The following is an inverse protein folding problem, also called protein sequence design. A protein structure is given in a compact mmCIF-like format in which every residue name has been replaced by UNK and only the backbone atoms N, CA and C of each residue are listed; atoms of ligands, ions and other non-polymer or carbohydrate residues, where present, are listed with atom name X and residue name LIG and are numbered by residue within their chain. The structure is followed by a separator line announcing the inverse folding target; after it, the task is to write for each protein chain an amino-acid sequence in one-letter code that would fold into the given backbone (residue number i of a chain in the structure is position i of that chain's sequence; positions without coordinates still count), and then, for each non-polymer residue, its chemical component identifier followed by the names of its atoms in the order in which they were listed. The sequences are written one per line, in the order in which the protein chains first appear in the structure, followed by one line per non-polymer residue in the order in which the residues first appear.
data_IF_910691913565
#
_entry.id   IF_910691913565
#
_cell.length_a   1.000
_cell.length_b   1.000
_cell.length_c   1.000
_cell.angle_alpha   90.00
_cell.angle_beta   90.00
_cell.angle_gamma   90.00
#
_symmetry.space_group_name_H-M   'P 1'
#
loop_
_entity.id
_entity.type
_entity.pdbx_description
1 polymer ?
#
# COMPACT_ATOMS: atom_id res chain seq x y z
N UNK A 1 13.94 -18.89 -32.29
CA UNK A 1 13.86 -19.55 -31.17
C UNK A 1 12.30 -19.61 -30.27
N UNK A 2 11.67 -20.44 -30.81
CA UNK A 2 10.28 -20.12 -30.64
C UNK A 2 9.85 -20.17 -28.77
N UNK A 3 9.98 -19.57 -27.87
CA UNK A 3 9.69 -19.29 -26.36
C UNK A 3 8.60 -20.27 -26.09
N UNK A 4 8.78 -20.99 -25.43
CA UNK A 4 7.70 -22.16 -24.79
C UNK A 4 6.72 -21.51 -23.39
N UNK A 5 5.74 -22.10 -23.81
CA UNK A 5 4.62 -21.33 -23.03
C UNK A 5 4.91 -20.96 -21.21
N UNK A 6 5.66 -21.62 -21.27
CA UNK A 6 6.29 -22.17 -19.66
C UNK A 6 7.19 -21.50 -19.73
N UNK A 7 8.04 -21.14 -20.63
CA UNK A 7 9.30 -20.13 -20.40
C UNK A 7 8.64 -18.59 -20.21
N UNK A 8 7.39 -18.45 -21.18
CA UNK A 8 7.09 -16.53 -20.72
C UNK A 8 5.78 -16.53 -19.65
N UNK A 9 5.17 -18.09 -19.27
CA UNK A 9 4.69 -17.97 -17.91
C UNK A 9 5.52 -17.83 -16.80
N UNK A 10 6.80 -18.16 -16.99
CA UNK A 10 7.87 -18.37 -15.86
C UNK A 10 8.43 -16.58 -15.63
N UNK A 11 8.54 -16.35 -16.97
CA UNK A 11 8.80 -14.51 -17.06
C UNK A 11 7.82 -13.66 -16.29
N UNK A 12 6.79 -14.00 -16.83
CA UNK A 12 5.15 -12.98 -15.95
C UNK A 12 5.07 -13.23 -15.02
N UNK A 13 5.20 -14.14 -13.98
CA UNK A 13 5.35 -14.87 -12.39
C UNK A 13 6.63 -13.57 -12.24
N UNK A 14 7.47 -14.07 -12.51
CA UNK A 14 8.74 -12.83 -11.75
C UNK A 14 8.71 -11.31 -12.17
N UNK A 15 8.38 -10.94 -13.11
CA UNK A 15 8.26 -9.94 -13.40
C UNK A 15 6.93 -9.34 -12.26
N UNK A 16 6.18 -9.84 -12.19
CA UNK A 16 4.66 -9.83 -10.79
C UNK A 16 5.32 -10.14 -9.64
N UNK A 17 6.06 -11.17 -9.62
CA UNK A 17 6.40 -10.59 -8.30
C UNK A 17 7.85 -9.62 -8.03
N UNK A 18 8.67 -9.04 -8.62
CA UNK A 18 9.34 -8.14 -8.74
C UNK A 18 8.47 -6.98 -8.79
N UNK A 19 7.07 -6.68 -9.36
CA UNK A 19 6.59 -5.53 -9.14
C UNK A 19 5.74 -5.64 -7.76
N UNK A 20 5.31 -6.83 -6.98
CA UNK A 20 4.93 -6.77 -5.38
C UNK A 20 5.78 -6.61 -4.59
N UNK A 21 7.41 -5.95 -4.29
CA UNK A 21 8.36 -4.70 -3.55
C UNK A 21 7.76 -3.78 -3.33
N UNK A 22 6.46 -3.75 -2.76
CA UNK A 22 5.69 -2.65 -1.78
C UNK A 22 5.94 -2.92 -0.79
N UNK A 23 6.90 -1.88 -0.37
CA UNK A 23 7.10 -1.45 1.04
C UNK A 23 6.31 -1.16 1.46
N UNK A 24 5.46 -1.64 2.09
CA UNK A 24 4.38 -1.67 3.25
C UNK A 24 5.50 -1.03 4.40
N UNK A 25 5.42 -0.06 4.78
CA UNK A 25 5.81 0.67 5.99
C UNK A 25 6.21 -0.09 7.42
N UNK A 26 5.51 -1.34 7.63
CA UNK A 26 5.43 -2.05 8.81
C UNK A 26 6.05 -3.34 8.77
N UNK A 27 6.50 -3.48 7.64
CA UNK A 27 7.31 -5.14 7.41
C UNK A 27 8.65 -4.95 8.39
N UNK A 28 8.48 -4.87 9.36
CA UNK A 28 9.79 -5.19 10.11
C UNK A 28 10.62 -6.65 9.93
N UNK A 29 11.61 -6.55 9.02
CA UNK A 29 12.47 -7.94 9.69
C UNK A 29 12.79 -8.60 11.41
N UNK A 30 12.31 -9.82 11.60
CA UNK A 30 12.54 -10.89 12.25
C UNK A 30 13.35 -10.44 13.24
N UNK A 31 13.28 -10.28 14.67
CA UNK A 31 14.01 -10.11 15.79
C UNK A 31 15.03 -8.84 16.72
N UNK A 32 14.95 -9.19 17.62
CA UNK A 32 15.43 -8.63 19.04
C UNK A 32 14.84 -6.95 19.36
N UNK A 33 14.80 -6.90 20.43
CA UNK A 33 14.05 -6.25 21.08
C UNK A 33 15.19 -4.82 21.00
N UNK A 34 14.87 -3.79 19.86
CA UNK A 34 15.18 -2.28 20.13
C UNK A 34 13.92 -1.71 19.66
N UNK A 35 13.77 -0.51 20.91
CA UNK A 35 12.06 0.22 20.38
C UNK A 35 12.71 0.66 18.51
N UNK A 36 11.55 0.06 17.84
CA UNK A 36 11.56 0.49 16.54
C UNK A 36 11.53 2.11 16.65
N UNK A 37 11.89 2.63 15.82
CA UNK A 37 11.52 3.94 15.39
C UNK A 37 9.89 4.55 15.77
N UNK A 38 10.02 4.89 16.62
CA UNK A 38 8.73 5.36 16.88
C UNK A 38 7.96 5.68 15.55
N UNK A 39 6.51 5.10 15.19
CA UNK A 39 6.11 5.46 14.40
C UNK A 39 6.20 7.28 14.45
N UNK A 40 6.74 7.85 13.58
CA UNK A 40 6.85 9.04 13.46
C UNK A 40 5.81 9.53 12.80
N UNK A 41 4.74 10.22 13.58
CA UNK A 41 3.76 10.59 13.10
C UNK A 41 3.82 11.54 11.90
N UNK A 42 4.17 11.04 10.74
CA UNK A 42 4.84 11.49 9.18
C UNK A 42 3.37 11.57 8.41
N UNK A 43 2.80 12.54 8.34
CA UNK A 43 1.77 12.84 7.72
C UNK A 43 2.02 12.72 5.82
N UNK A 44 4.00 13.17 5.28
CA UNK A 44 4.00 12.57 4.14
C UNK A 44 4.06 11.51 4.05
N UNK A 45 4.37 10.01 4.70
CA UNK A 45 4.03 8.89 4.74
C UNK A 45 2.66 8.24 4.97
N UNK A 46 2.20 8.63 5.64
CA UNK A 46 0.77 8.22 5.18
C UNK A 46 -0.22 9.33 3.99
N UNK A 47 0.10 9.97 3.35
CA UNK A 47 -0.22 10.80 2.31
C UNK A 47 0.19 9.89 1.06
N UNK A 48 1.39 9.49 1.02
CA UNK A 48 2.34 8.73 0.21
C UNK A 48 1.90 7.52 -0.17
N UNK A 49 1.44 6.72 1.31
CA UNK A 49 0.75 5.27 1.31
C UNK A 49 -0.80 5.47 0.45
N UNK A 50 -1.11 6.23 0.78
CA UNK A 50 -2.29 6.85 -0.24
C UNK A 50 -2.33 7.09 -1.71
N UNK A 51 -1.38 7.89 -1.80
CA UNK A 51 -1.07 7.85 -3.23
C UNK A 51 -0.66 6.56 -4.01
N UNK A 52 -0.08 6.00 -3.43
CA UNK A 52 0.59 4.73 -3.83
C UNK A 52 -0.85 3.94 -3.98
N UNK A 53 -2.10 3.23 -3.12
CA UNK A 53 -2.90 2.97 -3.41
C UNK A 53 -3.52 3.38 -4.27
N UNK A 54 -3.48 4.59 -4.20
CA UNK A 54 -4.54 5.42 -5.83
C UNK A 54 -3.80 4.77 -7.09
N UNK A 55 -2.43 5.06 -7.22
CA UNK A 55 -1.57 4.34 -8.25
C UNK A 55 -1.62 3.16 -8.71
N UNK A 56 -1.92 2.03 -7.91
CA UNK A 56 -2.50 0.69 -7.59
C UNK A 56 -4.08 0.62 -8.10
N UNK A 57 -4.42 1.51 -7.25
CA UNK A 57 -6.28 1.44 -8.05
C UNK A 57 -6.44 1.44 -9.33
N UNK A 58 -5.47 2.39 -9.87
CA UNK A 58 -5.42 2.95 -11.35
C UNK A 58 -5.22 1.50 -12.60
N UNK A 59 -4.18 1.49 -11.83
CA UNK A 59 -3.31 0.54 -12.54
C UNK A 59 -3.74 -1.02 -12.99
N UNK A 60 -4.77 -1.74 -11.84
CA UNK A 60 -5.31 -2.59 -11.85
C UNK A 60 -6.89 -2.41 -12.91
N UNK A 61 -7.68 -1.07 -13.09
CA UNK A 61 -8.11 -0.37 -13.67
C UNK A 61 -8.08 -1.14 -15.04
N UNK A 62 -6.47 -0.15 -15.28
CA UNK A 62 -6.07 -0.42 -16.69
C UNK A 62 -6.18 -1.88 -16.82
N UNK A 63 -5.62 -2.96 -16.47
CA UNK A 63 -5.36 -4.33 -16.61
C UNK A 63 -6.43 -4.86 -16.64
N UNK A 64 -8.01 -4.56 -16.03
CA UNK A 64 -9.18 -5.04 -16.05
C UNK A 64 -9.72 -4.93 -17.94
N UNK A 65 -8.99 -3.53 -18.10
CA UNK A 65 -9.60 -2.94 -19.57
C UNK A 65 -8.65 -3.60 -20.37
N UNK A 66 -7.67 -4.13 -20.34
CA UNK A 66 -6.86 -5.20 -21.54
C UNK A 66 -7.30 -6.67 -21.01
N UNK A 67 -7.89 -6.96 -19.87
CA UNK A 67 -7.82 -8.36 -19.75
C UNK A 67 -9.80 -8.31 -20.66
N UNK A 68 -10.19 -7.43 -20.08
CA UNK A 68 -11.82 -7.28 -21.15
C UNK A 68 -11.42 -7.22 -22.52
N UNK A 69 -10.50 -6.39 -23.24
CA UNK A 69 -10.42 -6.57 -24.80
C UNK A 69 -9.97 -8.06 -25.04
N UNK A 70 -8.76 -8.53 -24.60
CA UNK A 70 -8.60 -9.67 -24.48
C UNK A 70 -9.05 -10.86 -24.58
N UNK A 71 -10.59 -11.12 -23.46
CA UNK A 71 -11.54 -12.05 -23.87
C UNK A 71 -12.31 -11.73 -25.30
N UNK A 72 -12.18 -10.75 -25.67
CA UNK A 72 -12.93 -10.28 -26.91
C UNK A 72 -12.57 -11.38 -28.27
N UNK A 73 -13.31 -12.09 -28.36
CA UNK A 73 -13.30 -13.17 -29.64
C UNK A 73 -13.11 -14.61 -28.70
N UNK A 74 -12.41 -14.66 -27.80
CA UNK A 74 -12.38 -15.74 -26.90
C UNK A 74 -13.62 -17.29 -26.95
N UNK A 75 -14.73 -16.27 -27.20
CA UNK A 75 -16.28 -17.43 -27.57
C UNK A 75 -16.26 -17.78 -28.89
N UNK A 76 -16.13 -18.63 -29.16
CA UNK A 76 -16.49 -19.74 -30.06
C UNK A 76 -17.48 -21.15 -28.95
N UNK A 77 -18.51 -20.97 -29.67
CA UNK A 77 -19.60 -21.88 -29.29
C UNK A 77 -19.05 -23.09 -29.85
N UNK A 78 -18.91 -24.03 -27.99
CA UNK A 78 -19.23 -25.73 -28.52
C UNK A 78 -17.76 -26.17 -27.80
N UNK A 79 -17.07 -25.40 -27.67
CA UNK A 79 -15.96 -26.15 -27.66
C UNK A 79 -15.63 -25.56 -25.40
N UNK A 80 -15.08 -26.88 -24.86
CA UNK A 80 -15.55 -26.96 -23.66
C UNK A 80 -13.92 -25.98 -23.04
N UNK A 81 -13.10 -25.53 -23.73
CA UNK A 81 -12.03 -24.61 -23.35
C UNK A 81 -12.06 -22.93 -23.55
N UNK A 82 -13.47 -22.83 -24.33
CA UNK A 82 -13.99 -21.68 -24.16
C UNK A 82 -14.65 -21.51 -23.08
N UNK A 83 -15.73 -22.20 -22.93
CA UNK A 83 -16.25 -22.09 -21.52
C UNK A 83 -15.68 -21.72 -19.85
N UNK A 84 -14.34 -22.42 -20.01
CA UNK A 84 -13.14 -22.45 -18.88
C UNK A 84 -12.62 -21.41 -18.91
N UNK A 85 -12.29 -20.65 -20.08
CA UNK A 85 -11.63 -19.02 -20.18
C UNK A 85 -12.64 -18.76 -19.98
N UNK A 86 -14.48 -18.49 -20.14
CA UNK A 86 -14.97 -17.44 -19.58
C UNK A 86 -15.26 -17.42 -18.39
N UNK A 87 -15.29 -18.79 -17.65
CA UNK A 87 -15.46 -18.62 -16.12
C UNK A 87 -14.22 -18.18 -15.43
N UNK A 88 -12.97 -18.37 -16.57
CA UNK A 88 -11.01 -17.81 -15.78
C UNK A 88 -11.43 -16.19 -15.66
N UNK A 89 -12.31 -16.05 -17.01
CA UNK A 89 -12.41 -14.24 -16.93
C UNK A 89 -12.78 -13.76 -16.48
N UNK A 90 -14.27 -14.18 -15.54
CA UNK A 90 -14.66 -13.44 -14.66
C UNK A 90 -14.25 -13.59 -13.31
N UNK A 91 -13.90 -14.85 -12.72
CA UNK A 91 -13.14 -14.60 -11.83
C UNK A 91 -12.05 -13.66 -11.33
N UNK A 92 -11.55 -13.59 -12.36
CA UNK A 92 -10.16 -12.69 -12.14
C UNK A 92 -10.85 -11.15 -12.52
N UNK A 93 -12.10 -10.86 -13.11
CA UNK A 93 -12.56 -9.77 -13.61
C UNK A 93 -13.13 -9.40 -12.17
N UNK A 94 -14.04 -10.46 -11.48
CA UNK A 94 -14.62 -9.94 -9.81
C UNK A 94 -13.54 -9.77 -8.33
N UNK A 95 -12.18 -10.42 -8.78
CA UNK A 95 -11.44 -10.58 -8.06
C UNK A 95 -10.68 -8.84 -7.93
N UNK A 96 -10.20 -8.15 -8.82
CA UNK A 96 -9.49 -7.13 -9.72
C UNK A 96 -10.27 -6.41 -9.30
N UNK A 97 -11.74 -6.37 -9.55
CA UNK A 97 -12.99 -5.11 -9.31
C UNK A 97 -12.47 -4.85 -7.75
N UNK A 98 -12.69 -5.83 -6.70
CA UNK A 98 -12.89 -5.93 -5.23
C UNK A 98 -11.51 -5.34 -4.78
N UNK A 99 -10.48 -5.64 -5.41
CA UNK A 99 -9.06 -5.28 -4.95
C UNK A 99 -8.76 -3.95 -5.14
N UNK A 100 -9.27 -2.94 -6.66
CA UNK A 100 -9.43 -1.65 -6.97
C UNK A 100 -10.41 -1.01 -6.00
N UNK A 101 -11.50 -1.51 -5.46
CA UNK A 101 -12.08 -1.15 -4.72
C UNK A 101 -11.66 -0.74 -3.22
N UNK A 102 -11.00 -1.83 -2.42
CA UNK A 102 -10.57 -1.80 -1.46
C UNK A 102 -9.27 -0.82 -1.94
N UNK A 103 -8.50 -0.60 -2.26
CA UNK A 103 -7.31 0.09 -2.89
C UNK A 103 -8.46 1.66 -2.76
N UNK A 104 -9.20 2.00 -3.55
CA UNK A 104 -9.30 3.39 -3.12
C UNK A 104 -10.11 3.50 -1.71
N UNK A 105 -10.89 2.57 -1.38
CA UNK A 105 -11.45 3.23 -0.35
C UNK A 105 -10.69 3.01 1.37
N UNK A 106 -9.26 2.27 1.24
CA UNK A 106 -8.37 2.84 1.87
C UNK A 106 -7.77 4.15 1.46
N UNK A 107 -7.82 4.67 0.54
CA UNK A 107 -7.03 6.23 0.64
C UNK A 107 -7.68 7.39 1.26
N UNK A 108 -8.60 7.31 1.76
CA UNK A 108 -9.43 8.49 2.52
C UNK A 108 -8.89 8.13 3.92
N UNK A 109 -9.19 6.84 4.51
CA UNK A 109 -8.13 6.47 5.84
C UNK A 109 -6.92 6.91 5.88
N UNK A 110 -6.07 6.43 5.13
CA UNK A 110 -4.82 7.01 5.40
C UNK A 110 -4.76 8.31 5.39
N UNK A 111 -5.25 8.84 4.61
CA UNK A 111 -4.97 10.67 4.72
C UNK A 111 -5.45 11.31 6.04
N UNK A 112 -6.65 10.69 6.35
CA UNK A 112 -7.03 11.01 8.10
C UNK A 112 -6.01 10.60 8.95
N UNK A 113 -5.81 9.67 8.83
CA UNK A 113 -4.41 9.29 9.86
C UNK A 113 -3.49 9.96 9.69
N UNK A 114 -2.74 9.86 8.60
CA UNK A 114 -1.69 11.43 8.84
C UNK A 114 -1.75 12.61 9.04
N UNK A 115 -3.23 13.32 8.73
CA UNK A 115 -3.56 14.80 9.18
C UNK A 115 -4.06 14.66 11.02
N UNK A 116 -4.60 13.26 11.49
CA UNK A 116 -4.79 13.42 12.52
C UNK A 116 -3.78 13.08 13.67
N UNK A 117 -2.50 12.43 13.07
CA UNK A 117 -1.59 12.05 13.94
C UNK A 117 -0.65 13.58 13.81
N UNK A 118 -0.44 14.15 12.52
CA UNK A 118 -0.29 15.34 12.44
C UNK A 118 -0.53 16.71 13.45
N UNK A 119 -2.00 17.08 13.32
CA UNK A 119 -2.47 17.92 14.21
C UNK A 119 -1.80 17.23 15.91
N UNK A 120 -2.00 15.99 16.17
CA UNK A 120 -1.73 15.75 17.39
C UNK A 120 -0.28 15.84 18.31
N UNK A 121 0.88 15.20 17.18
CA UNK A 121 2.23 16.35 17.21
C UNK A 121 2.31 17.76 17.64
N UNK A 122 1.91 17.70 16.44
CA UNK A 122 2.25 19.51 16.90
C UNK A 122 1.15 19.97 17.96
N UNK A 123 0.43 19.66 18.36
CA UNK A 123 -0.35 19.98 19.63
C UNK A 123 0.45 19.85 20.97
N UNK A 124 1.02 18.50 20.94
CA UNK A 124 1.87 18.13 22.22
C UNK A 124 3.27 18.87 22.35
N UNK A 125 3.67 19.23 21.13
CA UNK A 125 4.96 20.21 20.80
C UNK A 125 4.66 21.63 21.41
N UNK A 126 3.39 22.18 20.95
CA UNK A 126 3.21 23.71 21.02
C UNK A 126 2.87 23.29 23.12
N UNK A 127 2.54 22.61 23.45
CA UNK A 127 2.05 22.17 24.80
C UNK A 127 3.19 22.19 25.60
N UNK A 128 4.77 21.56 25.49
CA UNK A 128 5.71 21.30 26.04
C UNK A 128 6.53 22.86 25.58
N UNK A 129 6.51 23.68 24.25
CA UNK A 129 7.19 24.83 23.86
C UNK A 129 6.55 26.16 25.03
N UNK A 130 5.50 25.75 25.39
CA UNK A 130 4.22 26.92 26.22
C UNK A 130 4.98 26.63 28.06
N UNK A 131 5.38 25.66 28.22
CA UNK A 131 5.43 25.16 29.71
C UNK A 131 6.99 25.31 29.92
N UNK A 132 7.78 25.58 28.91
CA UNK A 132 9.46 25.57 28.70
C UNK A 132 9.60 27.02 28.80
N UNK A 133 8.07 27.99 28.13
CA UNK A 133 8.73 29.37 28.49
C UNK A 133 8.23 30.03 29.40
N UNK A 134 7.55 29.33 30.45
CA UNK A 134 6.57 29.27 31.79
C UNK A 134 7.91 29.42 32.66
N UNK A 135 8.85 28.43 32.42
CA UNK A 135 9.41 27.64 33.55
C UNK A 135 11.09 28.19 33.34
N UNK A 136 11.80 29.15 32.57
CA UNK A 136 12.86 29.18 32.24
C UNK A 136 13.51 29.49 33.47
N UNK A 137 13.17 29.79 34.43
CA UNK A 137 14.01 30.24 35.58
C UNK A 137 13.80 29.14 36.70
N UNK A 138 13.29 28.23 36.35
CA UNK A 138 13.60 26.92 37.10
C UNK A 138 14.98 25.71 36.67
N UNK A 139 16.15 26.17 37.88
CA UNK A 139 16.83 25.28 37.34
C UNK A 139 16.45 23.90 36.86
N UNK A 140 17.00 22.68 36.21
CA UNK A 140 17.11 21.71 36.01
C UNK A 140 17.90 20.99 37.24
N UNK A 141 16.98 20.69 38.21
CA UNK A 141 17.82 20.38 39.37
C UNK A 141 17.76 18.49 39.32
N UNK A 142 17.35 17.74 38.92
CA UNK A 142 17.47 16.24 37.75
C UNK A 142 18.34 15.70 36.99
N UNK A 143 19.50 15.01 37.49
CA UNK A 143 20.51 14.57 36.49
C UNK A 143 22.05 14.78 36.74
N UNK A 144 22.46 14.65 38.07
CA UNK A 144 23.37 15.15 38.61
C UNK A 144 24.77 14.19 38.58
N UNK A 145 25.90 13.91 37.97
CA UNK A 145 26.30 12.49 37.65
C UNK A 145 26.75 11.98 39.33
N UNK A 146 26.47 10.31 39.14
CA UNK A 146 26.76 9.37 40.12
C UNK A 146 27.86 8.31 39.02
#
# INVERSE_FOLDING_TARGET
MTTTFEAEWASLKQQAASRTEMHLASAAAAGGGGGGEDLKSDKAVWNRASQDLGGLATNIKTALTGLGDGQKGAAQAGVESSAAQDELYQSWKTYLESLAGKCSALQGPLRKAGEGQYANDEAIKDGFTQVDGQYQDTPATGGGAR
#
